data_IF_472570053118
#
_entry.id   IF_472570053118
#
_cell.length_a   1.000
_cell.length_b   1.000
_cell.length_c   1.000
_cell.angle_alpha   90.00
_cell.angle_beta   90.00
_cell.angle_gamma   90.00
#
_symmetry.space_group_name_H-M   'P 1'
#
loop_
_entity.id
_entity.type
_entity.pdbx_description
1 polymer ?
#
# COMPACT_ATOMS: atom_id res chain seq x y z
N UNK A 1 -20.68 15.79 14.09
CA UNK A 1 -20.82 16.52 12.87
C UNK A 1 -21.76 15.16 11.98
N UNK A 2 -22.47 16.05 11.33
CA UNK A 2 -23.63 15.11 10.64
C UNK A 2 -22.65 14.18 9.71
N UNK A 3 -22.82 12.76 9.20
CA UNK A 3 -22.59 12.06 8.24
C UNK A 3 -22.36 12.31 6.97
N UNK A 4 -22.84 13.33 6.59
CA UNK A 4 -23.64 13.65 5.29
C UNK A 4 -22.51 14.56 4.43
N UNK A 5 -21.43 14.81 4.88
CA UNK A 5 -19.89 15.65 4.03
C UNK A 5 -19.34 14.72 3.80
N UNK A 6 -18.97 13.55 4.47
CA UNK A 6 -17.93 12.61 3.54
C UNK A 6 -17.79 12.33 1.97
N UNK A 7 -16.52 12.54 1.18
CA UNK A 7 -16.79 12.97 0.13
C UNK A 7 -15.71 11.42 -0.61
N UNK A 8 -14.77 11.30 -0.32
CA UNK A 8 -13.67 10.06 0.17
C UNK A 8 -13.78 9.51 1.11
N UNK A 9 -13.72 7.67 1.28
CA UNK A 9 -13.57 6.69 2.23
C UNK A 9 -12.23 5.76 1.15
N UNK A 10 -11.17 5.77 2.24
CA UNK A 10 -9.78 5.55 1.71
C UNK A 10 -9.74 4.19 2.79
N UNK A 11 -9.25 2.91 2.95
CA UNK A 11 -8.99 2.05 3.45
C UNK A 11 -8.04 1.26 3.32
N UNK A 12 -6.88 0.92 4.54
CA UNK A 12 -6.12 0.14 4.38
C UNK A 12 -6.12 -1.43 4.45
N UNK A 13 -5.85 -2.47 3.72
CA UNK A 13 -5.76 -3.81 3.36
C UNK A 13 -5.78 -4.63 4.90
N UNK A 14 -4.84 -5.07 4.88
CA UNK A 14 -4.05 -6.22 5.77
C UNK A 14 -4.10 -5.71 7.14
N UNK A 15 -5.07 -6.22 7.94
CA UNK A 15 -5.13 -6.35 9.23
C UNK A 15 -6.24 -4.69 9.51
N UNK A 16 -6.69 -5.03 8.37
CA UNK A 16 -8.05 -3.83 8.40
C UNK A 16 -9.06 -4.31 7.93
N UNK A 17 -9.32 -3.91 5.92
CA UNK A 17 -10.60 -4.29 5.65
C UNK A 17 -10.49 -6.46 5.83
N UNK A 18 -9.05 -6.63 5.19
CA UNK A 18 -9.26 -8.13 5.01
C UNK A 18 -9.67 -8.97 6.47
N UNK A 19 -9.72 -10.17 6.39
CA UNK A 19 -9.55 -10.80 7.26
C UNK A 19 -8.01 -11.88 6.86
N UNK A 20 -7.38 -12.54 8.48
CA UNK A 20 -6.23 -13.51 8.17
C UNK A 20 -6.58 -14.14 7.01
N UNK A 21 -7.63 -14.78 6.05
CA UNK A 21 -7.79 -15.64 5.36
C UNK A 21 -7.71 -14.58 3.95
N UNK A 22 -7.24 -13.11 3.89
CA UNK A 22 -7.02 -12.21 3.12
C UNK A 22 -8.64 -11.96 1.90
N UNK A 23 -9.24 -12.27 2.83
CA UNK A 23 -11.17 -12.35 2.43
C UNK A 23 -11.91 -11.35 2.42
N UNK A 24 -12.90 -10.98 1.88
CA UNK A 24 -14.09 -9.58 2.35
C UNK A 24 -15.32 -10.06 2.04
N UNK A 25 -16.21 -10.06 2.51
CA UNK A 25 -17.55 -9.80 1.90
C UNK A 25 -17.76 -9.01 0.86
N UNK A 26 -17.82 -9.83 0.06
CA UNK A 26 -18.14 -9.22 -1.57
C UNK A 26 -19.68 -8.59 -2.00
N UNK A 27 -20.63 -9.32 -1.38
CA UNK A 27 -21.92 -9.09 -1.34
C UNK A 27 -21.96 -8.26 -0.48
N UNK A 28 -21.63 -7.82 0.40
CA UNK A 28 -21.91 -6.29 1.26
C UNK A 28 -20.91 -5.44 0.41
N UNK A 29 -19.64 -5.36 -0.18
CA UNK A 29 -18.95 -4.50 -0.28
C UNK A 29 -19.47 -3.97 -1.71
N UNK A 30 -20.28 -4.62 -2.42
CA UNK A 30 -21.45 -4.99 -3.77
C UNK A 30 -22.55 -3.38 -3.15
N UNK A 31 -23.04 -3.27 -2.08
CA UNK A 31 -24.02 -2.65 -1.41
C UNK A 31 -23.97 -1.46 -1.05
N UNK A 32 -22.06 -1.80 -0.32
CA UNK A 32 -21.54 -0.46 0.03
C UNK A 32 -21.03 0.39 -0.79
N UNK A 33 -21.12 -0.22 -2.37
CA UNK A 33 -20.32 0.74 -3.32
C UNK A 33 -21.36 1.47 -4.08
N UNK A 34 -22.47 0.71 -4.31
CA UNK A 34 -23.90 1.09 -4.88
C UNK A 34 -24.12 2.76 -3.84
N UNK A 35 -24.18 2.37 -2.65
CA UNK A 35 -24.77 3.45 -1.54
C UNK A 35 -23.63 4.60 -2.04
N UNK A 36 -21.89 4.57 -1.82
CA UNK A 36 -21.31 5.56 -1.81
C UNK A 36 -21.71 6.05 -3.24
N UNK A 37 -21.45 5.19 -4.48
CA UNK A 37 -22.15 6.23 -6.11
C UNK A 37 -23.32 6.84 -5.82
N UNK A 38 -24.29 6.67 -5.38
CA UNK A 38 -25.72 7.06 -4.95
C UNK A 38 -25.36 8.68 -4.50
N UNK A 39 -24.52 8.46 -3.16
CA UNK A 39 -24.23 9.11 -2.59
C UNK A 39 -22.76 10.35 -2.70
N UNK A 40 -22.31 9.74 -4.43
CA UNK A 40 -21.52 10.67 -4.50
C UNK A 40 -20.02 10.85 -3.57
N UNK A 41 -19.81 9.15 -3.00
CA UNK A 41 -18.60 9.48 -2.40
C UNK A 41 -17.73 8.65 -2.63
N UNK A 42 -16.14 8.86 -3.36
CA UNK A 42 -15.67 7.67 -3.57
C UNK A 42 -14.72 6.80 -2.73
N UNK A 43 -14.80 5.75 -3.26
CA UNK A 43 -14.19 4.39 -2.15
C UNK A 43 -12.57 4.20 -3.02
N UNK A 44 -11.84 4.26 -2.29
CA UNK A 44 -9.92 4.05 -2.32
C UNK A 44 -9.75 2.60 -1.35
N UNK A 45 -8.92 1.64 -2.10
CA UNK A 45 -8.59 0.70 -1.48
C UNK A 45 -7.21 1.33 -1.27
N UNK A 46 -6.21 1.83 0.00
CA UNK A 46 -4.96 2.39 0.43
C UNK A 46 -3.97 0.87 0.91
N UNK A 47 -2.93 0.36 0.10
CA UNK A 47 -2.21 -0.90 0.44
C UNK A 47 -0.62 -0.39 0.05
N UNK A 48 0.25 -1.26 0.46
CA UNK A 48 1.38 -1.83 0.44
C UNK A 48 1.82 -2.61 -0.61
N UNK A 49 0.62 -3.69 -1.24
CA UNK A 49 0.43 -4.46 -2.20
C UNK A 49 0.66 -3.59 -3.55
N UNK A 50 1.17 -4.45 -4.46
CA UNK A 50 1.11 -4.20 -6.17
C UNK A 50 0.24 -4.15 -6.83
N UNK A 51 0.14 -2.91 -7.19
CA UNK A 51 -1.13 -2.13 -8.29
C UNK A 51 -1.99 -3.24 -8.56
N UNK A 52 -1.37 -4.47 -9.42
CA UNK A 52 -1.66 -5.48 -10.18
C UNK A 52 -2.65 -6.13 -9.24
N UNK A 53 -1.95 -6.57 -8.17
CA UNK A 53 -2.35 -7.48 -7.18
C UNK A 53 -3.78 -7.00 -6.52
N UNK A 54 -3.60 -5.71 -6.30
CA UNK A 54 -4.44 -5.05 -5.62
C UNK A 54 -5.60 -5.03 -6.10
N UNK A 55 -6.11 -4.60 -7.74
CA UNK A 55 -6.63 -4.41 -8.86
C UNK A 55 -7.49 -6.19 -8.61
N UNK A 56 -6.57 -7.13 -8.66
CA UNK A 56 -6.66 -8.31 -8.90
C UNK A 56 -7.65 -8.71 -7.85
N UNK A 57 -7.18 -8.15 -6.07
CA UNK A 57 -8.16 -8.86 -5.57
C UNK A 57 -9.41 -8.65 -5.42
N UNK A 58 -9.69 -7.19 -6.06
CA UNK A 58 -11.10 -6.46 -6.38
C UNK A 58 -11.80 -6.45 -7.51
N UNK A 59 -10.91 -8.15 -8.54
CA UNK A 59 -11.83 -8.02 -9.75
C UNK A 59 -13.44 -8.41 -9.66
N UNK A 60 -14.15 -7.29 -10.65
CA UNK A 60 -15.26 -7.32 -11.29
C UNK A 60 -15.63 -6.03 -10.33
N UNK A 61 -14.58 -5.20 -9.54
CA UNK A 61 -15.28 -3.90 -8.64
C UNK A 61 -14.36 -3.08 -9.23
N UNK A 62 -12.86 -3.17 -10.40
CA UNK A 62 -12.08 -2.19 -10.38
C UNK A 62 -12.42 -0.68 -10.99
N UNK A 63 -13.63 -0.35 -11.94
CA UNK A 63 -14.38 -0.05 -12.37
C UNK A 63 -15.21 1.49 -11.05
N UNK A 64 -14.95 0.87 -9.96
CA UNK A 64 -16.04 1.26 -8.97
C UNK A 64 -14.88 2.09 -7.89
N UNK A 65 -13.64 1.51 -7.92
CA UNK A 65 -13.10 1.91 -6.93
C UNK A 65 -11.84 2.70 -7.43
N UNK A 66 -10.94 3.64 -6.39
CA UNK A 66 -9.90 4.15 -6.52
C UNK A 66 -8.70 3.16 -5.43
N UNK A 67 -7.71 3.35 -6.31
CA UNK A 67 -6.40 2.02 -5.79
C UNK A 67 -5.80 3.14 -5.68
N UNK A 68 -4.78 3.04 -4.33
CA UNK A 68 -3.37 3.60 -3.77
C UNK A 68 -2.68 2.66 -3.38
N UNK A 69 -1.47 2.03 -4.17
CA UNK A 69 -0.77 1.21 -4.06
C UNK A 69 0.38 1.33 -4.16
N UNK A 70 1.31 0.55 -3.87
CA UNK A 70 2.82 0.64 -3.57
C UNK A 70 3.23 1.30 -2.78
N UNK A 71 2.42 1.35 -1.17
CA UNK A 71 2.24 1.93 -0.24
C UNK A 71 2.33 3.75 -0.79
N UNK A 72 1.26 4.39 -1.48
CA UNK A 72 1.44 5.50 -2.05
C UNK A 72 1.91 5.79 -3.54
N UNK A 73 2.95 4.68 -4.01
CA UNK A 73 3.75 5.57 -4.95
C UNK A 73 2.57 5.86 -6.32
N UNK A 74 1.72 4.94 -6.48
CA UNK A 74 1.06 4.98 -7.43
C UNK A 74 -0.77 5.29 -6.96
N UNK A 75 -2.00 6.04 -7.70
CA UNK A 75 -2.97 5.90 -7.45
C UNK A 75 -3.75 6.08 -9.02
N UNK A 76 -4.60 5.19 -9.10
CA UNK A 76 -4.93 4.95 -10.20
C UNK A 76 -6.68 4.73 -9.69
N UNK A 77 -7.66 5.38 -10.97
CA UNK A 77 -8.94 5.57 -10.92
C UNK A 77 -9.26 5.15 -12.41
N UNK A 78 -10.37 4.19 -12.79
CA UNK A 78 -10.57 3.67 -14.11
C UNK A 78 -9.52 3.73 -15.43
N UNK A 79 -8.34 3.45 -14.86
CA UNK A 79 -7.50 3.19 -15.62
C UNK A 79 -6.07 4.11 -16.06
N UNK A 80 -6.84 5.41 -15.40
CA UNK A 80 -5.90 6.88 -15.51
C UNK A 80 -4.86 6.68 -13.83
N UNK A 81 -3.65 7.35 -14.29
CA UNK A 81 -3.03 7.18 -12.91
C UNK A 81 -3.05 8.79 -12.88
N UNK A 82 -3.45 9.08 -11.35
CA UNK A 82 -4.04 10.41 -10.65
C UNK A 82 -2.44 10.70 -10.49
N UNK A 83 -1.97 9.71 -9.59
CA UNK A 83 -0.76 10.39 -8.86
C UNK A 83 0.35 9.12 -9.03
N UNK A 84 1.64 9.55 -9.44
CA UNK A 84 2.33 8.45 -9.63
C UNK A 84 3.92 9.15 -9.04
N UNK A 85 4.51 8.48 -8.61
CA UNK A 85 6.20 8.58 -7.87
C UNK A 85 7.09 7.30 -8.33
N UNK A 86 7.70 7.75 -9.35
CA UNK A 86 8.66 6.31 -10.16
C UNK A 86 10.20 6.75 -9.71
N UNK A 87 10.56 5.78 -9.61
CA UNK A 87 12.38 5.48 -9.34
C UNK A 87 12.53 5.86 -10.60
N UNK A 88 13.85 6.94 -11.09
CA UNK A 88 14.45 7.02 -12.20
C UNK A 88 14.87 5.26 -12.58
N UNK A 89 15.78 4.91 -13.98
CA UNK A 89 16.88 3.82 -13.79
C UNK A 89 18.30 3.98 -13.11
N UNK A 90 18.41 5.42 -13.06
CA UNK A 90 20.20 5.29 -12.52
C UNK A 90 19.87 5.32 -11.12
N UNK A 91 18.87 6.06 -10.87
CA UNK A 91 17.84 5.96 -8.90
C UNK A 91 17.89 4.64 -8.71
N UNK A 92 17.24 3.83 -9.11
CA UNK A 92 17.40 2.58 -8.44
C UNK A 92 18.03 1.41 -8.84
N UNK A 93 18.75 1.80 -9.93
CA UNK A 93 20.20 0.89 -10.00
C UNK A 93 21.03 1.18 -8.73
N UNK A 94 21.74 2.63 -8.63
CA UNK A 94 22.35 3.39 -7.26
C UNK A 94 21.76 3.00 -5.83
N UNK A 95 20.40 2.69 -5.84
CA UNK A 95 19.92 1.73 -4.77
C UNK A 95 20.30 0.36 -4.50
N UNK A 96 19.93 -0.42 -5.85
CA UNK A 96 20.38 -1.58 -6.17
C UNK A 96 22.26 -1.92 -5.44
N UNK A 97 23.29 -1.01 -5.76
CA UNK A 97 24.25 -1.15 -5.48
C UNK A 97 24.65 -0.41 -4.00
N UNK A 98 23.81 0.58 -3.86
CA UNK A 98 24.15 0.58 -2.35
C UNK A 98 23.74 -0.63 -1.27
N UNK A 99 22.72 -1.38 -1.75
CA UNK A 99 22.19 -2.62 -1.07
C UNK A 99 22.97 -3.79 -0.86
N UNK A 100 24.08 -4.09 -2.13
CA UNK A 100 25.05 -4.94 -2.43
C UNK A 100 26.02 -4.27 -1.36
N UNK A 101 26.16 -3.57 -0.97
CA UNK A 101 27.09 -3.18 0.41
C UNK A 101 26.54 -3.23 1.73
N UNK A 102 25.30 -3.25 1.98
CA UNK A 102 24.32 -3.89 2.87
C UNK A 102 25.31 -4.79 3.63
N UNK A 103 25.14 -4.65 5.23
CA UNK A 103 25.58 -6.02 5.55
C UNK A 103 24.00 -6.85 6.11
N UNK A 104 23.30 -6.85 5.78
CA UNK A 104 21.49 -7.28 6.28
C UNK A 104 20.78 -7.59 4.86
N UNK A 105 21.49 -7.17 3.44
CA UNK A 105 20.69 -7.64 2.14
C UNK A 105 21.44 -8.22 1.80
N UNK A 106 20.91 -9.31 0.88
CA UNK A 106 21.06 -10.78 0.12
C UNK A 106 20.70 -9.88 -1.42
N UNK A 107 21.49 -9.97 -2.24
CA UNK A 107 21.17 -8.90 -3.28
C UNK A 107 20.65 -10.67 -4.31
N UNK A 108 20.21 -11.50 -4.19
CA UNK A 108 19.70 -12.66 -4.69
C UNK A 108 18.13 -12.72 -4.21
N UNK A 109 17.65 -11.62 -2.71
CA UNK A 109 16.36 -11.83 -2.94
C UNK A 109 15.94 -9.79 -2.93
N UNK A 110 16.16 -9.61 -4.29
CA UNK A 110 15.50 -8.29 -4.59
C UNK A 110 14.48 -8.52 -5.56
N UNK A 111 13.47 -7.71 -5.30
CA UNK A 111 12.26 -7.93 -7.05
C UNK A 111 12.08 -6.19 -6.36
N UNK A 112 12.10 -6.04 -7.86
CA UNK A 112 11.29 -4.31 -8.00
C UNK A 112 9.92 -4.35 -8.71
N UNK A 113 9.18 -3.69 -8.04
CA UNK A 113 7.74 -3.96 -8.65
C UNK A 113 7.32 -2.41 -9.30
N UNK A 114 7.13 -2.85 -10.49
CA UNK A 114 6.30 -1.54 -11.99
C UNK A 114 5.13 -1.35 -12.19
N UNK A 115 5.11 -0.91 -12.76
CA UNK A 115 3.42 -0.51 -13.63
C UNK A 115 3.12 -1.97 -14.47
N UNK A 116 3.95 -2.20 -14.76
CA UNK A 116 4.01 -3.34 -15.65
C UNK A 116 3.43 -4.82 -15.57
N UNK A 117 4.38 -5.07 -14.48
CA UNK A 117 4.88 -6.24 -13.41
C UNK A 117 6.11 -5.60 -12.20
N UNK A 118 6.45 -7.09 -12.00
CA UNK A 118 7.88 -7.20 -10.88
C UNK A 118 8.97 -7.90 -11.51
N UNK A 119 10.08 -7.65 -10.93
CA UNK A 119 11.50 -7.88 -12.06
C UNK A 119 12.70 -8.67 -10.79
N UNK A 120 12.84 -9.42 -10.83
CA UNK A 120 14.03 -10.71 -10.60
C UNK A 120 15.37 -10.81 -11.26
N UNK A 121 16.16 -10.42 -10.75
CA UNK A 121 17.26 -11.29 -11.64
C UNK A 121 17.42 -12.75 -11.88
N UNK A 122 17.89 -13.10 -13.26
CA UNK A 122 18.12 -14.50 -12.86
C UNK A 122 18.56 -15.33 -11.80
N UNK A 123 19.58 -15.32 -11.39
CA UNK A 123 20.34 -15.15 -10.12
C UNK A 123 19.64 -15.36 -8.81
N UNK A 124 18.04 -14.86 -8.71
CA UNK A 124 17.26 -14.67 -7.20
C UNK A 124 17.23 -15.96 -7.07
N UNK A 125 17.52 -16.28 -5.44
CA UNK A 125 16.74 -17.18 -4.72
C UNK A 125 16.06 -17.76 -4.98
N UNK A 126 15.70 -19.13 -4.72
CA UNK A 126 14.30 -19.83 -5.45
C UNK A 126 13.41 -19.66 -4.24
N UNK A 127 13.11 -19.56 -3.16
CA UNK A 127 12.74 -19.63 -1.83
C UNK A 127 12.36 -18.12 -1.88
N UNK A 128 12.86 -17.19 -2.04
CA UNK A 128 12.76 -15.90 -2.00
C UNK A 128 11.53 -15.88 -3.66
N UNK A 129 11.67 -16.17 -3.98
CA UNK A 129 10.89 -16.15 -5.94
C UNK A 129 9.89 -16.71 -5.68
N UNK A 130 9.98 -18.06 -5.22
CA UNK A 130 8.44 -18.83 -4.51
C UNK A 130 7.89 -18.23 -3.95
N UNK A 131 7.93 -17.50 -2.70
CA UNK A 131 7.42 -16.38 -1.62
C UNK A 131 6.72 -15.06 -2.59
N UNK A 132 7.76 -14.95 -2.99
CA UNK A 132 7.11 -13.39 -4.07
C UNK A 132 6.36 -13.76 -4.94
N UNK A 133 6.15 -15.05 -5.40
CA UNK A 133 4.59 -15.48 -6.23
C UNK A 133 3.30 -15.13 -5.65
N UNK A 134 3.61 -15.21 -4.30
CA UNK A 134 2.20 -15.16 -3.33
C UNK A 134 1.68 -13.96 -3.72
N UNK A 135 2.52 -12.55 -3.24
CA UNK A 135 2.01 -11.61 -3.25
C UNK A 135 2.27 -10.51 -4.78
N UNK A 136 3.25 -11.18 -5.58
CA UNK A 136 2.99 -10.20 -7.03
C UNK A 136 3.08 -11.23 -7.73
N UNK A 137 1.70 -10.53 -9.11
CA UNK A 137 1.33 -10.95 -10.32
C UNK A 137 3.04 -10.24 -11.37
N UNK A 138 2.88 -11.15 -12.50
CA UNK A 138 4.00 -10.74 -13.88
C UNK A 138 5.17 -10.69 -13.22
N UNK A 139 5.84 -11.44 -12.46
CA UNK A 139 6.75 -11.32 -11.90
C UNK A 139 7.86 -12.16 -13.59
N UNK A 140 8.87 -11.01 -13.82
CA UNK A 140 9.92 -11.66 -15.25
C UNK A 140 10.89 -11.72 -14.43
N UNK A 141 11.99 -12.67 -15.20
CA UNK A 141 13.38 -12.70 -14.89
C UNK A 141 14.13 -12.02 -15.95
N UNK A 142 15.25 -10.96 -14.99
CA UNK A 142 15.88 -10.57 -15.96
C UNK A 142 17.42 -10.54 -16.06
N UNK A 143 17.84 -10.48 -17.04
CA UNK A 143 19.91 -10.30 -16.80
C UNK A 143 20.42 -9.52 -15.88
N UNK A 144 20.07 -8.21 -16.38
CA UNK A 144 20.43 -7.18 -15.55
C UNK A 144 18.93 -6.23 -15.39
N UNK A 145 19.05 -5.63 -13.76
CA UNK A 145 18.01 -4.78 -13.93
C UNK A 145 18.09 -3.68 -14.71
N UNK A 146 18.81 -3.50 -15.10
CA UNK A 146 19.08 -2.08 -16.59
C UNK A 146 18.58 -2.33 -17.74
N UNK A 147 18.22 -3.81 -18.20
CA UNK A 147 17.13 -4.02 -19.05
C UNK A 147 15.61 -3.87 -18.73
N UNK A 148 15.82 -3.64 -17.56
CA UNK A 148 14.25 -3.32 -17.22
C UNK A 148 13.22 -2.37 -18.40
N UNK A 149 12.38 -2.51 -18.77
CA UNK A 149 11.75 -1.12 -19.81
C UNK A 149 10.18 -0.62 -18.80
N UNK A 150 10.18 -0.54 -17.89
CA UNK A 150 9.16 -0.25 -16.87
C UNK A 150 9.50 0.62 -15.95
N UNK A 151 8.41 1.65 -15.27
CA UNK A 151 8.07 2.36 -14.37
C UNK A 151 8.38 2.21 -13.32
N UNK A 152 9.39 2.31 -12.17
CA UNK A 152 9.25 1.09 -10.35
C UNK A 152 9.03 2.32 -9.85
N UNK A 153 8.06 1.51 -9.24
CA UNK A 153 7.65 2.25 -8.09
C UNK A 153 7.95 1.83 -6.82
N UNK A 154 9.24 0.59 -6.26
CA UNK A 154 9.75 0.21 -4.90
C UNK A 154 10.77 -0.75 -5.40
N UNK A 155 11.17 -1.31 -4.28
CA UNK A 155 12.39 -2.34 -4.32
C UNK A 155 11.72 -2.59 -3.13
N UNK A 156 11.82 -4.30 -3.27
CA UNK A 156 11.22 -5.10 -1.82
C UNK A 156 12.45 -6.20 -1.81
N UNK A 157 12.86 -6.13 -0.54
CA UNK A 157 14.31 -7.28 -0.11
C UNK A 157 13.37 -8.01 1.10
N UNK A 158 14.32 -9.14 1.87
CA UNK A 158 14.62 -9.88 2.78
C UNK A 158 15.68 -9.65 3.62
N UNK A 159 15.27 -9.62 4.71
CA UNK A 159 16.57 -9.49 5.68
C UNK A 159 16.45 -10.50 6.50
N UNK A 160 17.37 -11.12 7.50
CA UNK A 160 17.32 -11.73 8.58
C UNK A 160 15.96 -11.71 9.48
N UNK A 161 15.18 -12.23 9.99
CA UNK A 161 14.39 -12.07 10.69
C UNK A 161 14.55 -11.27 12.13
N UNK A 162 15.46 -11.62 12.70
CA UNK A 162 16.28 -10.74 13.86
C UNK A 162 17.02 -9.76 13.55
N UNK A 163 17.06 -9.24 12.00
CA UNK A 163 18.01 -7.85 11.72
C UNK A 163 17.02 -7.00 11.26
N UNK A 164 15.56 -7.19 11.44
CA UNK A 164 14.89 -6.33 10.18
C UNK A 164 14.96 -4.93 10.37
N UNK A 165 14.79 -4.59 11.75
CA UNK A 165 15.12 -3.40 12.33
C UNK A 165 15.66 -2.51 11.94
N UNK A 166 17.02 -3.50 11.95
CA UNK A 166 18.09 -2.68 12.43
C UNK A 166 18.84 -2.61 10.59
N UNK A 167 18.30 -3.57 9.88
CA UNK A 167 18.19 -3.33 8.50
C UNK A 167 17.90 -2.09 7.73
N UNK A 168 16.03 -2.44 8.18
CA UNK A 168 15.20 -1.02 7.68
C UNK A 168 15.96 0.40 8.30
N UNK A 169 16.74 0.52 9.38
CA UNK A 169 16.65 1.68 9.65
C UNK A 169 18.43 2.05 9.18
N UNK A 170 19.26 0.96 8.65
CA UNK A 170 20.78 1.03 7.72
C UNK A 170 20.31 1.60 6.10
N UNK A 171 19.02 0.93 6.19
CA UNK A 171 19.04 1.45 4.56
C UNK A 171 18.23 2.75 4.42
N UNK A 172 17.54 3.05 5.38
CA UNK A 172 16.96 4.60 5.57
C UNK A 172 18.43 6.08 6.05
N UNK A 173 18.98 5.61 6.57
CA UNK A 173 20.01 6.32 6.85
C UNK A 173 21.20 6.70 5.70
N UNK A 174 21.08 5.03 5.18
CA UNK A 174 22.75 5.29 4.43
C UNK A 174 22.61 5.35 2.81
N UNK A 175 21.48 5.28 2.52
CA UNK A 175 20.79 5.29 0.94
C UNK A 175 19.62 6.62 0.96
N UNK A 176 20.51 7.85 0.49
CA UNK A 176 19.98 9.05 0.34
C UNK A 176 18.63 8.90 -0.78
N UNK A 177 17.26 9.24 -0.21
CA UNK A 177 16.41 9.43 -0.80
C UNK A 177 15.12 8.60 -1.11
N UNK A 178 15.57 7.73 -0.03
CA UNK A 178 14.13 6.29 0.30
C UNK A 178 14.47 6.25 1.42
N UNK A 179 13.14 5.78 1.62
CA UNK A 179 13.18 5.14 3.18
C UNK A 179 12.53 3.64 3.00
N UNK A 180 12.64 2.95 4.24
CA UNK A 180 12.14 1.39 3.79
C UNK A 180 11.38 1.18 5.35
N UNK A 181 10.20 0.26 5.00
CA UNK A 181 9.51 0.11 5.97
C UNK A 181 9.08 -1.62 5.91
N UNK A 182 9.44 -2.22 7.26
CA UNK A 182 8.80 -3.49 7.50
C UNK A 182 7.53 -3.62 6.75
N UNK A 183 6.98 -4.84 6.14
CA UNK A 183 6.09 -5.43 5.81
C UNK A 183 5.50 -6.23 6.30
N UNK A 184 5.88 -7.15 7.95
CA UNK A 184 6.00 -7.78 7.75
C UNK A 184 7.10 -8.85 7.90
N UNK A 185 7.41 -9.78 8.57
CA UNK A 185 7.89 -11.04 9.01
C UNK A 185 9.55 -10.21 8.60
N UNK A 186 10.15 -10.93 7.44
CA UNK A 186 11.74 -10.79 6.97
C UNK A 186 11.35 -9.32 5.98
N UNK A 187 10.29 -8.96 5.30
CA UNK A 187 10.09 -8.29 4.15
C UNK A 187 10.27 -6.99 4.32
N UNK A 188 11.13 -5.89 3.90
CA UNK A 188 11.11 -4.46 3.99
C UNK A 188 10.85 -3.99 2.17
N UNK A 189 9.77 -3.31 2.10
CA UNK A 189 9.74 -2.70 1.24
C UNK A 189 10.80 -0.79 1.03
N UNK A 190 11.12 -0.67 -0.07
CA UNK A 190 12.19 0.73 -0.19
C UNK A 190 11.30 1.18 -1.44
N UNK A 191 11.12 2.45 -1.05
CA UNK A 191 10.05 3.44 -1.62
C UNK A 191 10.56 4.98 -1.68
N UNK A 192 10.90 5.96 -2.52
CA UNK A 192 11.16 7.43 -2.44
C UNK A 192 10.56 7.73 -0.80
N UNK A 193 11.31 8.43 -0.34
CA UNK A 193 11.55 8.78 0.80
C UNK A 193 10.01 9.75 1.18
N UNK A 194 9.79 10.83 0.52
CA UNK A 194 8.57 11.65 0.23
C UNK A 194 7.17 10.44 -0.05
N UNK A 195 7.30 9.40 -0.28
CA UNK A 195 5.89 8.20 -0.41
C UNK A 195 5.36 8.16 0.55
N UNK A 196 4.17 8.03 0.38
CA UNK A 196 3.53 7.43 1.80
C UNK A 196 2.01 7.12 1.49
N UNK A 197 1.18 6.90 2.01
CA UNK A 197 -0.03 6.98 2.02
C UNK A 197 -0.99 8.18 1.96
N UNK A 198 -0.44 8.54 3.08
CA UNK A 198 -0.82 10.05 3.67
C UNK A 198 -0.69 11.41 2.50
N UNK A 199 0.99 11.19 1.96
CA UNK A 199 0.68 12.07 0.36
C UNK A 199 0.14 11.42 -0.74
N UNK A 200 -0.28 10.57 -0.43
CA UNK A 200 -1.31 9.89 -2.05
C UNK A 200 -2.55 10.28 -1.73
N UNK A 201 -3.23 10.38 -0.66
CA UNK A 201 -4.72 10.07 -0.13
C UNK A 201 -4.87 12.15 -0.47
N UNK A 202 -3.94 13.02 0.01
CA UNK A 202 -3.59 14.07 0.17
C UNK A 202 -3.46 14.71 -1.40
N UNK A 203 -2.28 14.00 -2.03
CA UNK A 203 -3.00 14.29 -3.74
C UNK A 203 -4.50 13.67 -4.57
N UNK A 204 -5.07 13.03 -3.94
CA UNK A 204 -5.75 11.99 -4.12
C UNK A 204 -6.82 13.32 -4.40
N UNK A 205 -7.02 13.53 -2.91
CA UNK A 205 -8.50 14.54 -2.45
C UNK A 205 -8.47 15.68 -3.22
N UNK A 206 -7.12 16.38 -3.43
CA UNK A 206 -7.18 17.90 -4.02
C UNK A 206 -7.27 17.72 -5.32
N UNK A 207 -6.82 16.46 -6.18
CA UNK A 207 -7.15 16.30 -7.62
C UNK A 207 -8.90 16.58 -8.16
N UNK A 208 -9.27 15.90 -6.79
CA UNK A 208 -11.04 15.55 -6.57
C UNK A 208 -12.24 16.69 -6.17
N UNK A 209 -11.05 17.66 -5.51
CA UNK A 209 -11.39 18.76 -5.38
C UNK A 209 -12.35 18.50 -3.76
N UNK A 210 -11.85 17.52 -3.14
CA UNK A 210 -12.15 16.85 -1.29
C UNK A 210 -11.28 17.67 -0.36
N UNK A 211 -11.75 18.20 0.37
CA UNK A 211 -10.62 18.86 1.44
C UNK A 211 -11.01 17.60 2.28
N UNK A 212 -9.67 17.40 3.00
CA UNK A 212 -9.62 16.38 4.33
C UNK A 212 -10.49 16.17 5.26
N UNK A 213 -10.89 17.46 5.53
CA UNK A 213 -12.14 16.80 6.57
C UNK A 213 -13.32 16.57 5.92
N UNK A 214 -13.55 15.69 4.40
CA UNK A 214 -14.27 15.04 3.61
C UNK A 214 -13.82 13.86 3.74
N UNK A 215 -12.93 12.88 3.85
CA UNK A 215 -12.30 12.47 3.83
C UNK A 215 -12.03 11.39 5.02
N UNK A 216 -12.62 10.23 4.88
CA UNK A 216 -12.84 8.78 6.06
C UNK A 216 -11.76 7.90 5.60
N UNK A 217 -10.64 7.33 6.86
CA UNK A 217 -9.85 6.66 6.29
C UNK A 217 -9.89 5.42 7.41
N UNK A 218 -9.37 4.30 7.13
CA UNK A 218 -8.96 3.30 8.05
C UNK A 218 -8.12 2.57 7.65
N UNK A 219 -7.21 2.25 9.07
CA UNK A 219 -6.16 1.84 9.25
C UNK A 219 -5.76 1.41 10.36
N UNK A 220 -4.74 0.61 10.76
CA UNK A 220 -4.10 -0.20 11.78
C UNK A 220 -2.93 -0.10 12.06
N UNK A 221 -2.01 -0.34 11.27
CA UNK A 221 -0.19 -0.19 11.22
C UNK A 221 0.02 1.15 11.07
N UNK A 222 1.74 0.93 11.26
CA UNK A 222 2.48 2.55 10.86
C UNK A 222 2.66 2.89 9.76
N UNK A 223 2.45 2.19 8.87
CA UNK A 223 2.78 2.46 7.34
C UNK A 223 0.87 3.79 7.04
N UNK A 224 0.02 3.68 7.70
CA UNK A 224 -1.39 4.07 7.86
C UNK A 224 -1.12 5.54 8.74
N UNK A 225 -0.13 5.34 9.61
CA UNK A 225 0.07 6.85 10.33
C UNK A 225 -0.06 8.36 9.76
N UNK A 226 0.54 8.38 8.87
CA UNK A 226 0.57 10.00 8.01
C UNK A 226 -0.87 9.95 7.40
N UNK A 227 -1.59 8.71 6.74
CA UNK A 227 -2.54 8.89 6.37
C UNK A 227 -3.64 8.86 7.33
N UNK A 228 -3.71 8.40 8.19
CA UNK A 228 -4.50 8.98 9.83
C UNK A 228 -4.58 9.88 9.83
N UNK A 229 -3.27 10.84 10.09
CA UNK A 229 -3.24 12.08 10.21
C UNK A 229 -3.75 13.20 9.80
N UNK A 230 -3.70 12.54 8.72
CA UNK A 230 -4.11 14.03 7.40
C UNK A 230 -5.54 14.12 7.20
N UNK A 231 -6.09 12.44 7.59
CA UNK A 231 -7.75 13.19 6.84
C UNK A 231 -8.65 13.23 8.60
N UNK A 232 -10.05 14.10 8.23
CA UNK A 232 -10.57 14.74 8.95
C UNK A 232 -10.93 13.13 10.06
N UNK A 233 -11.73 12.34 9.78
CA UNK A 233 -12.20 11.20 9.95
C UNK A 233 -11.46 9.94 10.22
N UNK A 234 -10.45 9.75 10.74
CA UNK A 234 -10.00 8.50 11.21
C UNK A 234 -10.43 6.90 12.11
N UNK A 235 -10.82 6.36 11.29
CA UNK A 235 -11.03 5.31 12.19
C UNK A 235 -10.45 3.99 11.97
N UNK A 236 -10.08 3.00 13.29
CA UNK A 236 -8.83 2.41 13.73
C UNK A 236 -10.09 0.87 14.12
N UNK A 237 -9.94 -0.20 13.28
CA UNK A 237 -10.09 -1.50 14.15
C UNK A 237 -9.49 -1.88 15.55
N UNK A 238 -10.05 -2.59 16.30
CA UNK A 238 -9.55 -2.43 17.65
C UNK A 238 -8.46 -3.45 17.60
N UNK A 239 -7.76 -4.21 16.87
CA UNK A 239 -6.62 -4.88 16.29
C UNK A 239 -5.32 -3.88 16.31
N UNK A 240 -5.76 -2.71 15.90
CA UNK A 240 -4.68 -1.43 15.93
C UNK A 240 -3.80 -1.35 16.73
N UNK A 241 -2.80 -1.17 15.93
CA UNK A 241 -1.47 -0.80 16.97
C UNK A 241 -2.03 0.52 17.97
N UNK A 242 -1.26 0.85 19.21
CA UNK A 242 -1.40 1.84 19.81
C UNK A 242 -1.07 2.98 19.30
N UNK A 243 -0.64 3.85 18.29
CA UNK A 243 -0.23 4.60 17.75
C UNK A 243 -1.41 4.85 16.83
N UNK A 244 -1.89 4.05 16.22
CA UNK A 244 -2.90 4.41 15.06
C UNK A 244 -4.50 4.58 16.10
N UNK A 245 -4.75 3.77 17.52
CA UNK A 245 -5.65 4.22 18.28
C UNK A 245 -5.81 5.05 18.94
N UNK A 246 -4.81 5.80 19.36
CA UNK A 246 -4.30 6.83 20.13
C UNK A 246 -4.94 7.95 18.91
N UNK A 247 -4.91 8.14 17.87
CA UNK A 247 -5.25 9.17 16.84
C UNK A 247 -6.36 9.16 15.91
N UNK A 248 -7.27 7.76 16.24
CA UNK A 248 -8.40 7.73 15.59
C UNK A 248 -9.39 8.33 16.24
N UNK A 249 -10.30 8.84 15.49
CA UNK A 249 -11.60 9.57 15.95
C UNK A 249 -12.80 8.41 16.60
N UNK A 250 -12.39 6.82 15.93
CA UNK A 250 -13.62 6.18 16.20
C UNK A 250 -12.91 4.78 16.22
N UNK A 251 -13.03 3.72 16.98
CA UNK A 251 -12.38 2.49 17.07
C UNK A 251 -13.90 1.47 16.54
N UNK A 252 -13.30 0.94 15.94
CA UNK A 252 -14.47 -0.24 15.64
C UNK A 252 -14.27 -1.65 16.21
N UNK A 253 -14.98 -2.76 15.70
CA UNK A 253 -14.47 -4.10 15.66
C UNK A 253 -13.26 -4.39 15.27
N UNK A 254 -13.23 -5.76 15.77
CA UNK A 254 -12.11 -6.81 15.02
C UNK A 254 -11.67 -6.77 13.79
N UNK A 255 -11.12 -6.73 12.76
CA UNK A 255 -11.10 -6.68 11.10
C UNK A 255 -11.41 -7.84 10.92
N UNK A 256 -10.96 -9.19 11.22
CA UNK A 256 -11.65 -10.65 11.21
C UNK A 256 -13.29 -10.76 11.16
N UNK A 257 -13.93 -9.31 11.61
CA UNK A 257 -15.31 -9.50 11.76
C UNK A 257 -15.99 -9.08 10.41
N UNK A 258 -14.99 -8.38 9.69
CA UNK A 258 -15.53 -7.62 8.80
C UNK A 258 -16.15 -6.26 8.94
N UNK A 259 -15.70 -5.32 10.04
CA UNK A 259 -16.39 -4.42 11.08
C UNK A 259 -15.85 -3.04 9.88
N UNK A 260 -15.18 -3.21 8.86
CA UNK A 260 -14.74 -1.86 8.46
C UNK A 260 -15.92 -1.79 7.11
N UNK A 261 -16.30 -3.14 6.45
CA UNK A 261 -17.10 -3.03 5.72
C UNK A 261 -18.84 -2.95 6.33
N UNK A 262 -19.36 -3.25 7.65
CA UNK A 262 -20.30 -3.28 8.45
C UNK A 262 -20.20 -2.01 8.63
N UNK A 263 -19.05 -1.01 9.43
CA UNK A 263 -19.35 0.35 10.01
C UNK A 263 -19.60 1.27 8.49
N UNK A 264 -18.71 0.47 6.81
CA UNK A 264 -19.46 1.67 5.97
C UNK A 264 -20.84 1.58 5.87
N UNK A 265 -21.32 0.04 6.03
CA UNK A 265 -22.69 0.18 5.34
C UNK A 265 -23.88 1.07 6.19
N UNK A 266 -23.41 1.01 7.60
CA UNK A 266 -23.94 1.76 8.47
C UNK A 266 -24.39 3.55 8.37
N UNK A 267 -22.73 4.11 7.76
CA UNK A 267 -22.51 5.22 7.44
C UNK A 267 -23.05 5.77 5.85
N UNK A 268 -23.27 5.08 5.17
CA UNK A 268 -23.18 5.59 3.61
C UNK A 268 -24.55 4.94 2.82
#
# INVERSE_FOLDING_TARGET
>A
MKNNDIKLIATDMDGTFLNDQHQYDQDLLRKVLASCKEKGIYFAAASGRALLSLKSLFKGFEDQMIFIAENGSVVEFHGEDLYEATMSKDFYLGVFEALKSSPYADPNKLLLTGKKGSYVLETVDPDYLALSQHYNENIQKVKSLADIQDEIFKLTTNFDAALVLEGEQWVTENIPGVKAMTTGFESIDIVLDYVDKGVAITALADKLGISMEQVRAFGDNLNDLHMMQVVGHPVAPENARPEILAIAETVIGHHETGSVLRYMEEIV
#
